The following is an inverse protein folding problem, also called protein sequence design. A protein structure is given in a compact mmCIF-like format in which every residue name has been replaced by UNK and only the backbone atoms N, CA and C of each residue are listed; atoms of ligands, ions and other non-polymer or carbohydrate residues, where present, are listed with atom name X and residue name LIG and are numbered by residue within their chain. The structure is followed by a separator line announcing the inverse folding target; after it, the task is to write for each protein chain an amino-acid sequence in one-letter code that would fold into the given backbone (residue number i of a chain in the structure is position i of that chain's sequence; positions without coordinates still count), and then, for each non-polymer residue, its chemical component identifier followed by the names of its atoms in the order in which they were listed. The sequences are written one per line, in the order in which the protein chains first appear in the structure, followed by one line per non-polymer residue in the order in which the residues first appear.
data_IF_155856301706
#
_entry.id   IF_155856301706
#
_cell.length_a   1.000
_cell.length_b   1.000
_cell.length_c   1.000
_cell.angle_alpha   90.00
_cell.angle_beta   90.00
_cell.angle_gamma   90.00
#
_symmetry.space_group_name_H-M   'P 1'
#
loop_
_entity.id
_entity.type
_entity.pdbx_description
1 polymer ?
#
# COMPACT_ATOMS: atom_id res chain seq x y z
N UNK A 1 18.04 -4.91 -2.60
CA UNK A 1 16.66 -4.85 -2.05
C UNK A 1 15.88 -4.92 -3.06
N UNK A 2 14.84 -5.73 -3.77
CA UNK A 2 13.72 -5.88 -4.50
C UNK A 2 12.83 -4.85 -4.55
N UNK A 3 12.83 -4.52 -5.90
CA UNK A 3 12.04 -3.06 -6.24
C UNK A 3 10.55 -2.92 -5.62
N UNK A 4 10.14 -4.56 -5.74
CA UNK A 4 9.22 -4.42 -5.60
C UNK A 4 8.64 -4.40 -3.44
N UNK A 5 9.74 -4.93 -3.06
CA UNK A 5 9.45 -4.10 -1.97
C UNK A 5 9.35 -2.72 -1.14
N UNK A 6 9.42 -2.28 -2.15
CA UNK A 6 9.31 -0.67 -1.78
C UNK A 6 7.41 -0.24 -2.32
N UNK A 7 6.57 -0.71 -2.57
CA UNK A 7 5.23 -1.18 -2.65
C UNK A 7 4.66 -1.20 -1.22
N UNK A 8 5.17 -1.32 -0.10
CA UNK A 8 4.32 -1.76 0.99
C UNK A 8 4.73 0.12 1.50
N UNK A 9 5.46 0.30 1.48
CA UNK A 9 5.45 2.01 1.56
C UNK A 9 4.54 2.61 0.97
N UNK A 10 3.63 2.58 -0.45
CA UNK A 10 2.63 2.91 -0.82
C UNK A 10 1.13 2.46 -0.40
N UNK A 11 1.24 1.36 0.33
CA UNK A 11 0.16 0.88 1.50
C UNK A 11 -0.04 1.25 2.98
N UNK A 12 1.37 1.59 3.52
CA UNK A 12 1.98 2.37 4.69
C UNK A 12 0.90 3.88 4.62
N UNK A 13 1.34 4.35 3.31
CA UNK A 13 0.72 5.70 3.53
C UNK A 13 -0.67 6.09 3.49
N UNK A 14 -1.04 5.33 2.27
CA UNK A 14 -2.52 5.05 2.20
C UNK A 14 -3.16 4.67 3.67
N UNK A 15 -2.96 3.45 4.48
CA UNK A 15 -2.98 3.06 5.71
C UNK A 15 -3.15 4.02 6.59
N UNK A 16 -2.35 5.26 6.68
CA UNK A 16 -2.24 6.22 7.98
C UNK A 16 -4.00 7.08 7.97
N UNK A 17 -4.69 6.46 7.08
CA UNK A 17 -6.11 6.98 7.33
C UNK A 17 -6.79 6.03 7.30
N UNK A 18 -8.31 5.89 7.84
CA UNK A 18 -9.02 4.84 8.09
C UNK A 18 -10.30 6.42 7.50
N UNK A 19 -10.97 6.54 6.46
CA UNK A 19 -12.45 7.46 6.05
C UNK A 19 -13.36 6.85 6.78
N UNK A 20 -13.53 5.91 6.17
CA UNK A 20 -14.96 5.18 7.23
C UNK A 20 -14.60 4.89 8.62
N UNK A 21 -13.98 5.11 9.83
CA UNK A 21 -13.60 5.57 10.57
C UNK A 21 -13.40 7.12 11.12
N UNK A 22 -13.25 7.78 10.77
CA UNK A 22 -12.97 8.95 10.82
C UNK A 22 -11.33 9.23 11.63
N UNK A 23 -10.55 8.39 11.18
CA UNK A 23 -9.21 8.47 11.66
C UNK A 23 -8.08 8.93 11.10
N UNK A 24 -7.53 9.37 10.97
CA UNK A 24 -6.19 9.71 10.50
C UNK A 24 -4.85 10.39 11.56
N UNK A 25 -3.53 9.08 11.17
CA UNK A 25 -2.37 8.89 11.85
C UNK A 25 -1.17 10.15 11.64
N UNK A 26 -1.25 10.46 10.43
CA UNK A 26 -0.38 11.34 9.73
C UNK A 26 -0.54 12.97 10.12
N UNK A 27 -0.69 13.41 10.95
CA UNK A 27 -1.01 14.19 11.76
C UNK A 27 0.18 15.07 12.07
N UNK A 28 1.17 15.02 12.59
CA UNK A 28 2.95 15.32 12.79
C UNK A 28 3.78 15.09 11.97
N UNK A 29 5.08 15.86 11.77
CA UNK A 29 6.17 15.49 11.53
C UNK A 29 6.90 14.46 12.28
N UNK A 30 6.80 13.63 13.43
CA UNK A 30 6.42 12.51 14.10
C UNK A 30 6.12 11.45 13.13
N UNK A 31 4.74 11.79 13.03
CA UNK A 31 3.98 10.36 12.00
C UNK A 31 4.99 10.60 10.83
N UNK A 32 5.06 11.49 10.17
CA UNK A 32 5.86 11.62 9.06
C UNK A 32 6.77 10.67 8.98
N UNK A 33 7.81 11.13 10.58
CA UNK A 33 9.32 10.27 10.19
C UNK A 33 9.07 8.68 10.57
N UNK A 34 7.76 8.70 11.44
CA UNK A 34 7.49 6.90 11.34
C UNK A 34 6.88 6.41 10.09
N UNK A 35 7.26 7.66 8.86
CA UNK A 35 6.71 6.30 7.75
C UNK A 35 7.75 5.64 7.39
N UNK A 36 8.97 5.76 7.57
CA UNK A 36 10.76 5.43 7.39
C UNK A 36 10.90 4.80 7.99
N UNK A 37 12.40 3.94 7.54
CA UNK A 37 12.82 3.38 8.80
C UNK A 37 13.65 4.52 9.73
N UNK A 38 14.28 3.90 10.51
CA UNK A 38 15.11 4.44 11.38
C UNK A 38 16.54 5.09 10.90
N UNK A 39 16.98 4.52 10.72
CA UNK A 39 18.30 4.70 9.56
C UNK A 39 18.00 5.69 8.35
N UNK A 40 16.98 6.14 7.85
CA UNK A 40 16.42 6.56 6.86
C UNK A 40 17.19 8.03 6.87
N UNK A 41 18.12 8.39 6.13
CA UNK A 41 18.50 9.96 5.96
C UNK A 41 17.03 10.51 5.73
N UNK A 42 16.48 10.24 4.17
CA UNK A 42 15.07 11.30 3.95
C UNK A 42 14.09 11.46 5.57
N UNK A 43 14.35 10.31 6.08
CA UNK A 43 13.27 10.41 7.35
C UNK A 43 13.69 11.13 8.14
N UNK A 44 15.10 11.98 8.32
CA UNK A 44 16.01 12.74 9.49
C UNK A 44 15.52 14.51 8.67
N UNK A 45 15.17 14.69 7.26
CA UNK A 45 15.22 15.39 6.99
C UNK A 45 13.59 16.30 6.68
N UNK A 46 12.93 14.94 7.38
CA UNK A 46 11.19 15.40 7.65
C UNK A 46 10.85 16.66 8.31
N UNK A 47 10.17 17.52 7.62
CA UNK A 47 9.66 19.04 8.30
C UNK A 47 8.31 18.84 8.31
N UNK A 48 7.44 20.11 9.26
CA UNK A 48 5.91 19.97 8.89
C UNK A 48 5.21 20.16 7.64
N UNK A 49 6.20 20.95 6.67
CA UNK A 49 5.64 21.07 5.51
C UNK A 49 5.59 19.85 4.68
N UNK A 50 6.05 18.78 5.16
CA UNK A 50 5.51 17.34 4.40
C UNK A 50 4.34 16.38 4.98
N UNK A 51 3.94 17.00 6.02
CA UNK A 51 2.74 16.56 6.65
C UNK A 51 1.64 16.47 5.17
N UNK A 52 0.94 17.76 5.01
CA UNK A 52 -0.06 17.98 4.28
C UNK A 52 0.39 17.73 2.73
N UNK A 53 2.06 17.66 2.47
CA UNK A 53 2.43 16.96 1.22
C UNK A 53 1.92 15.48 0.72
N UNK A 54 2.65 15.16 2.27
CA UNK A 54 2.60 13.35 2.34
C UNK A 54 0.87 12.86 2.23
N UNK A 55 0.00 13.80 2.61
CA UNK A 55 -1.74 14.00 3.01
C UNK A 55 -1.86 13.40 1.14
N UNK A 56 -1.65 14.48 0.53
CA UNK A 56 -2.31 14.99 -0.44
C UNK A 56 -1.38 13.91 -2.04
N UNK A 57 -0.40 12.97 -1.20
CA UNK A 57 0.19 11.82 -2.36
C UNK A 57 -0.50 11.16 -1.69
N UNK A 58 -1.12 10.46 -0.41
CA UNK A 58 -1.65 9.55 0.00
C UNK A 58 -3.32 9.50 -0.71
N UNK A 59 -3.74 10.43 -0.89
CA UNK A 59 -5.21 10.63 -1.58
C UNK A 59 -5.16 10.28 -3.12
N UNK A 60 -4.12 10.50 -3.88
CA UNK A 60 -3.94 10.01 -4.92
C UNK A 60 -3.43 8.30 -5.03
N UNK A 61 -2.38 8.47 -4.21
CA UNK A 61 -2.37 6.29 -3.68
C UNK A 61 -3.65 5.64 -3.72
N UNK A 62 -4.08 6.18 -2.50
CA UNK A 62 -5.74 5.50 -2.52
C UNK A 62 -6.56 5.48 -3.42
N UNK A 63 -6.37 6.55 -4.83
CA UNK A 63 -7.33 6.45 -5.86
C UNK A 63 -6.45 5.59 -6.80
N UNK A 64 -5.17 4.92 -6.83
CA UNK A 64 -4.77 4.31 -7.79
C UNK A 64 -5.61 2.32 -7.26
N UNK A 65 -5.13 2.77 -6.04
CA UNK A 65 -5.61 1.35 -5.29
C UNK A 65 -7.28 1.32 -5.21
N UNK A 66 -8.24 2.26 -5.30
CA UNK A 66 -9.64 2.31 -5.45
C UNK A 66 -10.13 1.69 -6.80
N UNK A 67 -9.09 2.38 -7.85
CA UNK A 67 -9.48 2.29 -9.50
C UNK A 67 -9.29 0.99 -9.91
N UNK A 68 -8.07 -0.16 -9.36
CA UNK A 68 -7.93 -1.25 -9.45
C UNK A 68 -8.90 -2.19 -8.66
N UNK A 69 -9.26 -1.68 -7.35
CA UNK A 69 -10.39 -2.76 -7.04
C UNK A 69 -11.53 -2.46 -7.65
N UNK A 70 -11.78 -1.61 -8.13
CA UNK A 70 -13.23 -1.45 -9.03
C UNK A 70 -13.06 -1.97 -10.76
N UNK A 71 -11.83 -2.12 -11.09
CA UNK A 71 -11.41 -3.44 -12.03
C UNK A 71 -11.10 -2.21 -13.31
N UNK A 72 -10.84 -0.82 -12.68
CA UNK A 72 -10.47 0.49 -13.59
C UNK A 72 -9.26 0.14 -14.00
N UNK A 73 -8.44 -1.11 -14.48
CA UNK A 73 -6.74 -0.53 -14.63
C UNK A 73 -6.45 0.51 -15.15
N UNK A 74 -6.99 0.85 -16.31
CA UNK A 74 -6.22 1.97 -17.30
C UNK A 74 -6.29 3.05 -16.29
N UNK A 75 -7.18 3.29 -15.72
CA UNK A 75 -7.39 4.66 -14.54
C UNK A 75 -6.24 4.45 -13.65
N UNK A 76 -6.02 3.15 -12.74
CA UNK A 76 -5.13 2.93 -12.09
C UNK A 76 -3.75 3.42 -12.25
N UNK A 77 -3.47 3.10 -13.44
CA UNK A 77 -1.98 3.14 -14.41
C UNK A 77 -2.00 4.52 -14.43
N UNK A 78 -3.10 5.33 -15.40
CA UNK A 78 -2.75 6.78 -15.42
C UNK A 78 -2.57 7.66 -13.71
N UNK A 79 -3.26 7.32 -12.97
CA UNK A 79 -2.90 7.49 -11.54
C UNK A 79 -1.69 7.23 -11.10
N UNK A 80 -1.31 6.20 -11.13
CA UNK A 80 0.36 5.86 -10.85
C UNK A 80 1.33 6.75 -11.94
N UNK A 81 1.25 6.51 -12.94
CA UNK A 81 1.95 7.53 -14.14
C UNK A 81 2.01 9.07 -13.78
N UNK A 82 1.27 9.27 -13.33
CA UNK A 82 0.91 11.12 -13.12
C UNK A 82 2.00 11.34 -11.93
N UNK A 83 1.80 9.95 -10.92
CA UNK A 83 2.64 10.21 -9.42
C UNK A 83 3.82 9.94 -10.21
N UNK A 84 4.17 8.97 -10.91
CA UNK A 84 6.06 8.88 -11.20
C UNK A 84 6.41 9.68 -11.99
N UNK A 85 5.46 10.54 -12.86
CA UNK A 85 6.38 11.50 -13.60
C UNK A 85 6.32 12.59 -12.42
N UNK A 86 5.33 13.06 -11.60
CA UNK A 86 5.64 14.01 -10.38
C UNK A 86 6.62 13.64 -9.62
N UNK A 87 6.88 12.64 -8.95
CA UNK A 87 8.57 12.11 -8.10
C UNK A 87 9.30 11.59 -8.96
N UNK A 88 9.74 11.91 -9.89
CA UNK A 88 11.09 10.78 -10.64
C UNK A 88 11.94 9.98 -9.92
N UNK A 89 12.52 8.63 -10.01
CA UNK A 89 13.72 8.23 -9.11
C UNK A 89 15.12 8.20 -10.22
N UNK A 90 15.77 8.37 -9.56
CA UNK A 90 17.25 8.44 -10.46
C UNK A 90 18.01 6.65 -10.20
N UNK A 91 17.90 5.69 -11.07
CA UNK A 91 18.10 4.61 -10.85
C UNK A 91 19.77 4.06 -10.86
N UNK A 92 20.17 3.60 -9.93
CA UNK A 92 21.40 3.16 -9.71
C UNK A 92 21.64 1.73 -9.76
N UNK A 93 23.08 1.47 -10.02
CA UNK A 93 23.82 -0.10 -10.39
C UNK A 93 23.90 -0.49 -9.08
N UNK A 94 23.79 -1.45 -8.35
CA UNK A 94 24.96 -1.16 -6.73
C UNK A 94 25.14 -3.23 -6.82
N UNK A 95 25.81 -3.56 -6.34
CA UNK A 95 26.74 -4.91 -5.58
C UNK A 95 27.17 -5.23 -4.44
N UNK A 96 27.26 -4.07 -3.84
CA UNK A 96 27.57 -4.17 -2.56
C UNK A 96 26.98 -5.56 -1.30
N UNK A 97 25.85 -5.31 -0.60
CA UNK A 97 24.98 -6.02 0.05
C UNK A 97 24.56 -7.35 -0.19
N UNK A 98 25.31 -7.96 -1.08
CA UNK A 98 25.02 -9.49 -1.12
C UNK A 98 25.71 -10.12 -2.18
N UNK A 99 26.46 -11.13 -1.92
CA UNK A 99 27.50 -11.96 -3.08
C UNK A 99 25.92 -13.06 -3.87
N UNK A 100 26.46 -13.67 -4.60
CA UNK A 100 25.69 -15.05 -5.25
C UNK A 100 26.68 -16.14 -4.97
N UNK A 101 26.10 -17.60 -5.19
CA UNK A 101 26.05 -18.54 -4.75
C UNK A 101 28.26 -18.81 -5.11
N UNK A 102 28.46 -18.03 -6.21
CA UNK A 102 29.97 -18.09 -6.72
C UNK A 102 31.09 -17.18 -6.20
N UNK A 103 30.10 -16.21 -5.15
CA UNK A 103 31.20 -15.06 -3.81
C UNK A 103 31.40 -14.19 -5.19
N UNK A 104 30.43 -13.55 -5.92
CA UNK A 104 30.51 -12.64 -7.10
C UNK A 104 29.15 -11.37 -6.25
N UNK A 105 29.77 -10.03 -6.67
CA UNK A 105 28.15 -9.07 -5.90
C UNK A 105 26.87 -9.53 -6.95
N UNK A 106 26.52 -9.50 -5.84
CA UNK A 106 24.94 -9.71 -6.78
C UNK A 106 24.51 -8.38 -7.34
N UNK A 107 24.84 -7.57 -8.50
CA UNK A 107 24.04 -6.87 -8.91
C UNK A 107 22.42 -6.28 -8.96
N UNK A 108 22.17 -5.20 -8.81
CA UNK A 108 20.38 -4.85 -8.54
C UNK A 108 20.45 -3.44 -8.81
N UNK A 109 19.12 -2.63 -9.10
CA UNK A 109 19.12 -1.85 -9.10
C UNK A 109 18.51 -1.03 -7.55
N UNK A 110 19.26 -0.29 -7.46
CA UNK A 110 18.81 0.68 -6.26
C UNK A 110 18.26 2.04 -7.16
N UNK A 111 17.40 2.96 -6.07
CA UNK A 111 17.17 3.95 -6.40
C UNK A 111 17.77 5.11 -5.47
N UNK A 112 18.53 5.79 -6.25
CA UNK A 112 19.30 6.89 -5.37
C UNK A 112 18.87 7.86 -4.45
N UNK A 113 19.37 7.85 -3.45
CA UNK A 113 18.87 8.67 -2.47
C UNK A 113 19.13 10.35 -2.32
N UNK A 114 18.98 10.85 -3.71
CA UNK A 114 19.33 12.20 -4.01
C UNK A 114 17.75 13.47 -3.96
N UNK A 115 16.75 12.68 -3.52
CA UNK A 115 15.87 13.63 -3.44
C UNK A 115 15.81 14.96 -2.49
N UNK A 116 15.57 16.21 -2.59
CA UNK A 116 15.74 17.32 -1.54
C UNK A 116 14.88 17.13 -0.27
N UNK A 117 13.78 16.86 -0.68
CA UNK A 117 12.94 16.48 0.42
C UNK A 117 12.35 15.03 1.02
N UNK A 118 12.07 15.07 2.29
CA UNK A 118 11.08 13.71 2.47
C UNK A 118 9.97 13.14 2.09
N UNK A 119 9.21 14.21 1.09
CA UNK A 119 7.95 14.05 0.43
C UNK A 119 8.46 13.58 -0.48
N UNK A 120 9.59 14.18 -1.48
CA UNK A 120 9.75 13.53 -2.32
C UNK A 120 10.58 12.62 -2.68
N UNK A 121 11.34 11.75 -1.62
CA UNK A 121 12.03 10.77 -1.56
C UNK A 121 11.12 9.67 -1.55
N UNK A 122 10.05 9.69 -0.27
CA UNK A 122 9.06 9.07 -0.16
C UNK A 122 8.47 8.23 -1.42
N UNK A 123 7.43 9.45 -1.79
CA UNK A 123 6.25 9.28 -2.98
C UNK A 123 7.21 8.66 -4.31
N UNK A 124 8.28 9.09 -4.78
CA UNK A 124 9.15 9.03 -5.43
C UNK A 124 9.57 7.05 -5.24
N UNK A 125 9.82 6.63 -4.24
CA UNK A 125 9.77 5.08 -4.05
C UNK A 125 8.69 4.01 -4.08
N UNK A 126 8.32 4.64 -3.04
CA UNK A 126 6.78 4.28 -3.32
C UNK A 126 6.25 3.64 -4.25
N UNK A 127 5.92 5.02 -5.40
CA UNK A 127 5.12 4.90 -6.41
C UNK A 127 6.20 4.08 -7.31
N UNK A 128 7.78 4.09 -7.11
CA UNK A 128 8.39 3.06 -8.26
C UNK A 128 8.25 1.48 -7.70
N UNK A 129 8.24 1.17 -6.48
CA UNK A 129 8.10 0.22 -6.06
C UNK A 129 6.18 -0.17 -6.21
N UNK A 130 5.51 0.28 -5.91
CA UNK A 130 3.74 0.56 -6.75
C UNK A 130 4.09 -0.15 -8.19
N UNK A 131 4.55 0.03 -9.28
CA UNK A 131 4.89 0.57 -10.29
C UNK A 131 5.38 -0.59 -10.89
N UNK A 132 6.27 -1.25 -10.12
CA UNK A 132 7.23 -3.01 -10.19
C UNK A 132 5.94 -3.67 -9.96
N UNK A 133 5.21 -3.31 -8.51
CA UNK A 133 4.35 -4.63 -8.00
C UNK A 133 3.29 -4.96 -9.37
N UNK A 134 2.74 -3.68 -10.12
CA UNK A 134 1.99 -3.70 -10.75
C UNK A 134 1.90 -4.64 -12.19
N UNK A 135 3.07 -4.27 -12.63
CA UNK A 135 3.92 -4.83 -13.62
C UNK A 135 4.46 -5.82 -14.10
N UNK A 136 4.51 -6.34 -12.97
CA UNK A 136 4.98 -7.75 -12.58
C UNK A 136 4.27 -8.76 -12.24
N UNK A 137 2.68 -8.91 -11.48
CA UNK A 137 1.35 -9.12 -10.97
C UNK A 137 0.14 -8.94 -11.19
N UNK A 138 0.11 -7.60 -12.40
CA UNK A 138 -1.24 -7.06 -12.38
C UNK A 138 -1.38 -6.12 -11.19
N UNK A 139 -2.35 -5.34 -12.00
CA UNK A 139 -3.02 -4.27 -11.42
C UNK A 139 -4.77 -4.67 -10.60
N UNK A 140 -5.07 -6.09 -10.38
CA UNK A 140 -5.72 -6.42 -9.88
C UNK A 140 -5.73 -7.09 -8.58
N UNK A 141 -3.81 -6.53 -8.50
CA UNK A 141 -3.19 -7.27 -6.87
C UNK A 141 -3.88 -5.61 -5.87
N UNK A 142 -3.79 -4.74 -6.50
CA UNK A 142 -4.07 -3.77 -5.89
C UNK A 142 -5.30 -3.91 -5.28
N UNK A 143 -5.31 -4.10 -4.00
CA UNK A 143 -6.70 -3.68 -2.77
C UNK A 143 -7.29 -3.13 -2.32
N UNK A 144 -8.80 -2.67 -1.95
CA UNK A 144 -8.88 -2.08 -0.71
C UNK A 144 -9.67 -3.81 -0.08
N UNK A 145 -9.87 -3.34 1.28
CA UNK A 145 -10.39 -4.00 2.42
C UNK A 145 -11.68 -4.40 2.09
N UNK A 146 -12.13 -5.83 1.89
CA UNK A 146 -13.78 -5.79 1.66
C UNK A 146 -13.70 -5.77 3.09
N UNK A 147 -13.39 -6.06 4.40
CA UNK A 147 -14.18 -5.85 5.58
C UNK A 147 -14.67 -5.11 6.50
N UNK A 148 -16.22 -4.54 5.58
CA UNK A 148 -16.98 -3.61 6.38
C UNK A 148 -16.54 -2.81 8.08
N UNK A 149 -16.40 -1.74 8.14
CA UNK A 149 -16.11 -0.66 7.68
C UNK A 149 -14.04 -0.16 7.05
N UNK A 150 -13.72 -1.43 7.37
CA UNK A 150 -11.95 -1.40 7.05
C UNK A 150 -11.89 -0.35 5.02
N UNK A 151 -11.41 0.05 4.96
CA UNK A 151 -11.10 0.70 4.00
C UNK A 151 -9.56 0.57 3.47
N UNK A 152 -8.95 -0.13 4.39
CA UNK A 152 -7.29 -0.15 3.95
C UNK A 152 -6.77 -0.68 2.74
N UNK A 153 -5.83 -0.12 2.05
CA UNK A 153 -5.09 -0.86 1.30
C UNK A 153 -4.28 -2.06 1.25
N UNK A 154 -4.03 -2.71 0.23
CA UNK A 154 -3.55 -4.08 0.52
C UNK A 154 -2.49 -4.26 -0.93
N UNK A 155 -1.84 -5.16 -0.91
CA UNK A 155 -1.39 -5.95 -2.56
C UNK A 155 -1.54 -7.31 -2.05
N UNK A 156 -1.56 -8.03 -3.22
CA UNK A 156 -2.29 -9.21 -3.16
C UNK A 156 -0.88 -10.33 -3.68
N UNK A 157 0.09 -10.49 -2.87
CA UNK A 157 1.31 -11.33 -2.88
C UNK A 157 0.83 -12.98 -3.26
N UNK A 158 -0.46 -13.50 -2.93
CA UNK A 158 -0.94 -14.76 -3.16
C UNK A 158 -1.11 -15.48 -4.81
N UNK A 159 -0.72 -16.47 -4.51
CA UNK A 159 -0.55 -17.36 -5.74
C UNK A 159 -1.64 -17.41 -6.55
N UNK A 160 -2.79 -17.66 -5.66
CA UNK A 160 -3.74 -17.86 -6.39
C UNK A 160 -4.70 -16.33 -6.24
N UNK A 161 -4.67 -15.57 -6.28
CA UNK A 161 -5.44 -13.96 -6.43
C UNK A 161 -6.78 -14.12 -5.27
N UNK A 162 -6.20 -14.60 -3.93
CA UNK A 162 -7.62 -14.81 -3.36
C UNK A 162 -7.56 -14.14 -1.96
N UNK A 163 -6.74 -12.92 -1.98
CA UNK A 163 -6.93 -11.90 -1.04
C UNK A 163 -7.85 -11.46 -1.75
N UNK A 164 -8.57 -10.99 0.04
CA UNK A 164 -9.71 -10.15 -0.03
C UNK A 164 -9.86 -8.86 0.88
N UNK A 165 -9.05 -9.41 2.24
CA UNK A 165 -8.45 -8.71 3.14
C UNK A 165 -6.97 -7.85 3.71
N UNK A 166 -7.10 -6.97 4.06
CA UNK A 166 -5.61 -6.24 4.44
C UNK A 166 -4.83 -6.88 5.56
N UNK A 167 -5.61 -7.32 6.46
CA UNK A 167 -4.75 -8.48 7.70
C UNK A 167 -5.85 -10.16 8.00
N UNK A 168 -5.20 -10.78 8.46
CA UNK A 168 -5.97 -11.64 9.38
C UNK A 168 -7.24 -11.84 10.17
N UNK A 169 -6.79 -10.53 11.21
CA UNK A 169 -7.79 -9.69 11.64
C UNK A 169 -8.91 -9.55 11.02
N UNK A 170 -8.95 -8.70 9.68
CA UNK A 170 -10.06 -8.28 9.29
C UNK A 170 -10.53 -9.65 8.35
N UNK A 171 -9.78 -10.19 8.34
CA UNK A 171 -10.01 -11.91 7.32
C UNK A 171 -11.51 -12.31 8.49
N UNK A 172 -10.50 -12.87 9.64
CA UNK A 172 -11.61 -13.37 10.84
C UNK A 172 -12.47 -12.54 11.45
N UNK A 173 -12.93 -11.13 11.20
CA UNK A 173 -13.80 -10.64 11.65
C UNK A 173 -14.87 -10.82 10.75
N UNK A 174 -14.85 -10.29 9.45
CA UNK A 174 -15.38 -10.87 8.26
C UNK A 174 -16.03 -12.49 8.17
N UNK A 175 -15.67 -13.12 8.57
CA UNK A 175 -15.61 -14.62 8.55
C UNK A 175 -16.85 -15.15 9.43
N UNK A 176 -16.56 -14.07 10.76
CA UNK A 176 -17.36 -14.50 12.12
C UNK A 176 -18.88 -13.45 11.52
N UNK A 177 -18.74 -12.19 10.95
CA UNK A 177 -19.49 -11.63 10.75
C UNK A 177 -20.87 -12.31 10.43
N UNK A 178 -20.46 -12.74 8.55
CA UNK A 178 -20.97 -13.78 8.01
C UNK A 178 -21.38 -14.83 8.50
N UNK A 179 -20.93 -15.76 9.47
CA UNK A 179 -21.08 -16.73 9.96
C UNK A 179 -22.43 -16.32 10.71
N UNK A 180 -22.60 -15.27 11.79
CA UNK A 180 -23.71 -14.93 12.58
C UNK A 180 -24.96 -14.29 11.89
N UNK A 181 -24.58 -13.74 10.91
CA UNK A 181 -25.72 -13.79 9.65
C UNK A 181 -26.19 -14.83 9.34
N UNK A 182 -25.85 -15.42 8.65
CA UNK A 182 -26.27 -17.09 8.52
C UNK A 182 -27.06 -17.58 9.20
N UNK A 183 -26.44 -17.90 10.94
CA UNK A 183 -27.52 -18.43 11.77
C UNK A 183 -28.55 -17.48 12.56
N UNK A 184 -28.66 -16.21 12.26
CA UNK A 184 -29.95 -15.68 12.04
C UNK A 184 -30.91 -15.92 10.84
N UNK A 185 -30.55 -15.98 10.04
CA UNK A 185 -31.04 -15.95 8.98
C UNK A 185 -31.76 -17.30 9.12
N UNK A 186 -31.16 -19.07 9.23
CA UNK A 186 -31.33 -20.03 10.00
C UNK A 186 -32.61 -19.99 10.79
N UNK A 187 -32.30 -19.55 11.97
CA UNK A 187 -33.39 -19.16 13.24
C UNK A 187 -34.55 -18.23 12.62
N UNK A 188 -35.10 -17.00 11.95
CA UNK A 188 -35.79 -16.34 11.45
C UNK A 188 -36.75 -17.68 10.45
N UNK A 189 -35.81 -18.06 9.74
CA UNK A 189 -36.56 -19.03 8.73
C UNK A 189 -37.64 -20.27 9.49
N UNK A 190 -36.78 -20.58 10.67
CA UNK A 190 -37.53 -21.92 11.37
C UNK A 190 -38.81 -20.93 11.91
N UNK A 191 -38.64 -19.97 12.61
CA UNK A 191 -39.78 -19.23 13.47
C UNK A 191 -40.79 -19.18 12.30
N UNK A 192 -40.77 -18.59 11.10
CA UNK A 192 -41.73 -18.21 10.28
C UNK A 192 -42.37 -19.67 9.48
N UNK A 193 -42.00 -20.75 9.62
CA UNK A 193 -42.59 -22.07 9.20
C UNK A 193 -43.09 -23.16 10.65
N UNK A 194 -43.37 -21.94 11.60
CA UNK A 194 -43.91 -22.71 12.58
C UNK A 194 -45.25 -21.82 12.81
N UNK A 195 -45.04 -21.01 12.31
CA UNK A 195 -46.88 -20.19 12.40
C UNK A 195 -47.71 -19.56 11.19
#
# INVERSE_FOLDING_TARGET
MELASYADLAVRLVNTEEPERGTDTLTSVDAVRGLFSDSSRAGALAEEADVPRLRGVRTRLRGVFEAAAEGDEVRAVDLLNSLLMEYPVSPLVSGHDHLDDAGRPRWHLHLADNSPTATAHFSAVACMGLAVHLTELGADRLGICQAAPCRNAYLDTSTNRSRRYCSDRCATRANVAAYRARKRQEAAAATTQEG
#
